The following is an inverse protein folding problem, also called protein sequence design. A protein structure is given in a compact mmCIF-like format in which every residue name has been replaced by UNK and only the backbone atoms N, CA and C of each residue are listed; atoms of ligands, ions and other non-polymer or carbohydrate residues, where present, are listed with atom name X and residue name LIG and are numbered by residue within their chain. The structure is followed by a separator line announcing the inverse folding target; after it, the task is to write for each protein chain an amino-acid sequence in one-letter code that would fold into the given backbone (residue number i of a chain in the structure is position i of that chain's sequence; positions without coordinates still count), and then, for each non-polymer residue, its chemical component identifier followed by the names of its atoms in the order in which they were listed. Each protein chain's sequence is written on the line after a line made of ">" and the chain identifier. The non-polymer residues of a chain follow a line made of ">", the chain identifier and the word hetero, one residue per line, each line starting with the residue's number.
data_IF_509923658673
#
_entry.id   IF_509923658673
#
_cell.length_a   1.000
_cell.length_b   1.000
_cell.length_c   1.000
_cell.angle_alpha   90.00
_cell.angle_beta   90.00
_cell.angle_gamma   90.00
#
_symmetry.space_group_name_H-M   'P 1'
#
loop_
_entity.id
_entity.type
_entity.pdbx_description
1 polymer ?
#
# COMPACT_ATOMS: atom_id res chain seq x y z
N UNK A 1 15.57 -25.39 -11.05
CA UNK A 1 15.90 -25.77 -10.19
C UNK A 1 15.45 -26.89 -10.05
N UNK A 2 16.33 -28.53 -9.61
CA UNK A 2 15.81 -29.96 -9.92
C UNK A 2 15.14 -29.75 -8.23
N UNK A 3 14.29 -30.86 -7.77
CA UNK A 3 13.20 -30.41 -6.17
C UNK A 3 14.64 -30.82 -5.80
N UNK A 4 15.65 -31.74 -5.64
CA UNK A 4 16.27 -31.55 -4.47
C UNK A 4 16.46 -30.02 -4.41
N UNK A 5 17.13 -28.85 -5.06
CA UNK A 5 17.28 -27.74 -4.80
C UNK A 5 16.20 -26.86 -4.00
N UNK A 6 14.79 -27.31 -3.99
CA UNK A 6 14.16 -26.48 -2.66
C UNK A 6 13.94 -27.21 -1.68
N UNK A 7 14.62 -28.53 -1.06
CA UNK A 7 15.25 -28.96 -0.34
C UNK A 7 15.90 -28.46 0.57
N UNK A 8 17.14 -27.75 -0.57
CA UNK A 8 18.56 -27.39 0.57
C UNK A 8 17.90 -25.69 0.66
N UNK A 9 16.92 -25.07 -0.01
CA UNK A 9 16.23 -23.93 0.34
C UNK A 9 15.58 -24.30 1.75
N UNK A 10 14.40 -25.22 2.40
CA UNK A 10 14.03 -25.45 3.46
C UNK A 10 15.04 -25.54 4.54
N UNK A 11 16.07 -26.35 4.47
CA UNK A 11 17.52 -26.47 5.44
C UNK A 11 17.60 -25.26 5.95
N UNK A 12 17.58 -24.63 4.54
CA UNK A 12 18.86 -22.68 4.96
C UNK A 12 17.37 -22.23 5.93
N UNK A 13 16.43 -22.45 5.10
CA UNK A 13 15.46 -21.62 6.34
C UNK A 13 15.62 -21.70 7.56
N UNK A 14 15.84 -23.44 7.96
CA UNK A 14 15.61 -24.14 9.24
C UNK A 14 16.72 -23.87 9.99
N UNK A 15 17.63 -23.77 9.38
CA UNK A 15 19.03 -22.96 9.73
C UNK A 15 19.21 -22.18 10.32
N UNK A 16 18.71 -20.41 9.38
CA UNK A 16 17.90 -19.45 9.55
C UNK A 16 17.45 -19.73 11.39
N UNK A 17 16.62 -19.81 10.97
CA UNK A 17 15.46 -20.10 12.73
C UNK A 17 16.48 -20.79 13.37
N UNK A 18 17.14 -21.46 13.29
CA UNK A 18 17.56 -22.04 14.43
C UNK A 18 18.85 -21.09 15.14
N UNK A 19 19.79 -20.52 13.96
CA UNK A 19 20.57 -19.40 14.10
C UNK A 19 19.93 -18.45 14.84
N UNK A 20 18.39 -17.61 14.58
CA UNK A 20 18.09 -17.13 15.05
C UNK A 20 18.03 -17.63 16.81
N UNK A 21 17.01 -18.39 17.26
CA UNK A 21 16.69 -18.99 18.66
C UNK A 21 18.14 -19.12 19.06
N UNK A 22 19.43 -19.85 18.67
CA UNK A 22 20.39 -20.16 19.48
C UNK A 22 21.05 -18.73 19.86
N UNK A 23 21.52 -17.36 18.89
CA UNK A 23 22.24 -16.74 18.82
C UNK A 23 21.47 -15.54 19.14
N UNK A 24 20.64 -15.21 17.89
CA UNK A 24 20.19 -13.13 18.13
C UNK A 24 18.89 -13.36 18.80
N UNK A 25 18.36 -14.17 19.27
CA UNK A 25 17.38 -13.57 20.38
C UNK A 25 17.97 -13.41 21.79
N UNK A 26 18.97 -13.52 22.24
CA UNK A 26 20.08 -13.87 23.75
C UNK A 26 20.49 -12.24 23.51
N UNK A 27 20.70 -12.06 22.10
CA UNK A 27 21.60 -10.68 21.75
C UNK A 27 20.32 -9.70 22.16
N UNK A 28 19.03 -9.91 21.87
CA UNK A 28 18.33 -9.15 21.56
C UNK A 28 18.35 -8.92 23.57
N UNK A 29 17.66 -9.58 24.65
CA UNK A 29 17.88 -9.57 25.50
C UNK A 29 19.34 -9.02 26.26
N UNK A 30 20.60 -9.41 26.07
CA UNK A 30 21.73 -8.72 26.06
C UNK A 30 21.06 -7.20 25.70
N UNK A 31 20.38 -6.80 24.84
CA UNK A 31 20.50 -5.04 24.57
C UNK A 31 19.91 -4.90 24.99
N UNK A 32 19.00 -5.41 25.79
CA UNK A 32 17.80 -5.13 26.42
C UNK A 32 18.42 -4.34 28.29
N UNK A 33 19.22 -5.55 28.42
CA UNK A 33 20.31 -5.27 29.52
C UNK A 33 21.45 -4.12 29.66
N UNK A 34 21.65 -4.01 28.11
CA UNK A 34 22.73 -3.37 27.65
C UNK A 34 24.12 -3.97 28.21
N UNK A 35 23.65 -4.99 27.71
CA UNK A 35 25.00 -6.32 27.89
C UNK A 35 25.34 -6.66 26.52
N UNK A 36 24.92 -6.29 25.52
CA UNK A 36 24.92 -6.34 23.86
C UNK A 36 26.27 -5.97 23.30
N UNK A 37 27.13 -6.77 22.31
CA UNK A 37 28.01 -5.76 21.78
C UNK A 37 27.94 -4.72 20.78
N UNK A 38 28.22 -3.54 21.14
CA UNK A 38 28.46 -2.63 20.24
C UNK A 38 27.68 -2.79 18.91
N UNK A 39 27.88 -3.26 17.62
CA UNK A 39 27.78 -3.94 17.05
C UNK A 39 26.44 -3.71 16.52
N UNK A 40 25.74 -4.73 17.34
CA UNK A 40 24.21 -4.94 17.83
C UNK A 40 23.47 -3.93 18.04
N UNK A 41 23.84 -3.37 19.02
CA UNK A 41 23.91 -1.93 19.82
C UNK A 41 23.13 -1.01 18.51
N UNK A 42 24.53 -0.94 17.99
CA UNK A 42 24.41 0.12 16.68
C UNK A 42 23.14 -0.21 15.71
N UNK A 43 23.15 -1.90 15.30
CA UNK A 43 22.27 -2.35 14.69
C UNK A 43 20.64 -1.88 15.03
N UNK A 44 20.43 -2.09 16.33
CA UNK A 44 19.01 -2.02 16.82
C UNK A 44 18.69 -0.82 16.81
N UNK A 45 19.96 0.58 17.37
CA UNK A 45 19.63 1.71 16.93
C UNK A 45 19.33 2.43 15.67
N UNK A 46 19.81 1.34 14.70
CA UNK A 46 19.82 1.58 13.40
C UNK A 46 18.37 1.81 13.02
N UNK A 47 17.65 0.28 13.24
CA UNK A 47 16.38 -0.23 12.15
C UNK A 47 15.32 -0.19 13.63
N UNK A 48 15.49 0.15 14.97
CA UNK A 48 14.38 0.60 16.00
C UNK A 48 14.86 1.63 16.86
N UNK A 49 15.33 2.62 16.50
CA UNK A 49 15.90 3.55 17.39
C UNK A 49 14.58 3.79 18.57
N UNK A 50 13.63 3.32 18.78
CA UNK A 50 12.60 4.06 19.98
C UNK A 50 13.08 2.38 21.16
N UNK A 51 13.96 1.66 20.58
CA UNK A 51 14.20 0.45 21.41
C UNK A 51 14.69 1.37 23.03
N UNK A 52 15.35 2.41 23.23
CA UNK A 52 16.00 2.79 24.12
C UNK A 52 14.80 3.62 25.03
N UNK A 53 14.26 3.98 24.40
CA UNK A 53 12.34 4.82 25.30
C UNK A 53 11.70 3.58 25.68
N UNK A 54 11.50 3.01 24.65
CA UNK A 54 10.14 1.87 24.91
C UNK A 54 10.76 0.75 26.07
N UNK A 55 12.04 0.55 26.36
CA UNK A 55 12.45 -0.45 27.55
C UNK A 55 12.21 0.04 28.71
N UNK A 56 11.69 1.45 28.93
CA UNK A 56 11.33 1.80 30.11
C UNK A 56 9.86 1.66 29.85
N UNK A 57 9.18 1.29 29.21
CA UNK A 57 7.35 1.32 29.05
C UNK A 57 7.18 -0.51 29.13
N UNK A 58 8.04 -1.34 28.23
CA UNK A 58 8.01 -3.01 28.02
C UNK A 58 8.50 -3.33 28.78
N UNK A 59 8.31 -4.59 29.24
CA UNK A 59 9.60 -5.66 29.60
C UNK A 59 9.97 -6.32 28.81
N UNK A 60 11.38 -7.51 29.01
CA UNK A 60 11.78 -8.37 28.19
C UNK A 60 10.61 -8.75 27.12
N UNK A 61 9.98 -9.82 27.60
CA UNK A 61 9.12 -9.97 26.89
C UNK A 61 8.19 -9.64 25.71
N UNK A 62 7.92 -8.63 25.57
CA UNK A 62 7.27 -7.59 24.93
C UNK A 62 8.52 -7.71 23.77
N UNK A 63 9.76 -6.89 24.06
CA UNK A 63 10.96 -7.01 23.05
C UNK A 63 11.14 -8.59 22.58
N UNK A 64 11.18 -9.71 23.01
CA UNK A 64 11.62 -10.91 22.46
C UNK A 64 10.18 -11.71 21.34
N UNK A 65 9.11 -11.17 22.41
CA UNK A 65 7.96 -11.40 21.37
C UNK A 65 7.98 -10.13 19.53
N UNK A 66 7.93 -9.23 20.03
CA UNK A 66 8.30 -8.41 18.92
C UNK A 66 9.42 -8.94 18.24
N UNK A 67 10.43 -9.57 18.11
CA UNK A 67 11.70 -9.94 17.39
C UNK A 67 11.39 -11.42 16.84
N UNK A 68 10.73 -12.02 17.54
CA UNK A 68 10.16 -13.68 17.49
C UNK A 68 9.00 -13.53 15.55
N UNK A 69 8.36 -12.27 16.25
CA UNK A 69 7.00 -12.19 15.14
C UNK A 69 7.86 -11.36 14.01
N UNK A 70 8.78 -10.45 13.95
CA UNK A 70 9.79 -9.75 12.54
C UNK A 70 10.26 -11.46 12.20
N UNK A 71 10.82 -12.29 12.89
CA UNK A 71 11.79 -13.53 12.33
C UNK A 71 10.42 -14.58 11.73
N UNK A 72 9.10 -14.92 12.21
CA UNK A 72 8.13 -15.63 12.32
C UNK A 72 8.22 -15.02 10.77
N UNK A 73 7.48 -13.35 10.36
CA UNK A 73 7.30 -12.89 9.10
C UNK A 73 7.82 -13.07 8.10
N UNK A 74 9.33 -12.93 7.99
CA UNK A 74 10.38 -13.21 7.33
C UNK A 74 10.46 -14.53 6.76
N UNK A 75 10.55 -15.72 7.52
CA UNK A 75 10.42 -17.27 7.43
C UNK A 75 9.10 -17.60 6.72
N UNK A 76 8.28 -16.96 7.33
CA UNK A 76 6.59 -17.24 6.76
C UNK A 76 6.91 -16.98 4.97
N UNK A 77 7.44 -15.70 4.98
CA UNK A 77 7.51 -14.84 3.63
C UNK A 77 8.65 -15.93 2.65
N UNK A 78 9.36 -16.43 2.63
CA UNK A 78 9.93 -17.12 2.36
C UNK A 78 9.71 -18.33 1.82
N UNK A 79 8.96 -19.45 2.93
CA UNK A 79 8.20 -20.49 2.41
C UNK A 79 7.29 -19.82 1.54
N UNK A 80 6.37 -19.15 1.48
CA UNK A 80 5.35 -18.83 1.06
C UNK A 80 5.81 -18.48 -1.05
N UNK A 81 6.65 -17.91 -0.81
CA UNK A 81 7.88 -17.52 -2.02
C UNK A 81 8.54 -19.30 -2.29
N UNK A 82 8.83 -19.53 -2.20
CA UNK A 82 9.36 -21.22 -2.11
C UNK A 82 8.29 -22.51 -2.49
N UNK A 83 7.37 -22.13 -2.42
CA UNK A 83 5.66 -23.23 -2.12
C UNK A 83 5.20 -22.59 -3.40
N UNK A 84 5.77 -21.22 -3.47
CA UNK A 84 4.72 -20.33 -4.50
C UNK A 84 5.69 -21.22 -5.77
N UNK A 85 7.12 -20.73 -6.09
CA UNK A 85 7.82 -21.22 -6.76
C UNK A 85 7.99 -22.71 -7.24
N UNK A 86 7.47 -23.61 -6.06
CA UNK A 86 7.45 -24.87 -5.88
C UNK A 86 6.09 -25.36 -7.45
N UNK A 87 5.15 -24.34 -6.84
CA UNK A 87 3.99 -24.71 -7.02
C UNK A 87 3.45 -24.34 -8.88
N UNK A 88 4.04 -23.40 -8.98
CA UNK A 88 4.82 -22.63 -10.55
C UNK A 88 5.47 -23.80 -11.24
N UNK A 89 6.48 -24.38 -10.80
CA UNK A 89 7.30 -25.37 -11.48
C UNK A 89 6.71 -26.57 -12.07
N UNK A 90 6.23 -27.23 -10.87
CA UNK A 90 5.78 -28.78 -10.77
C UNK A 90 4.33 -28.60 -11.03
N UNK A 91 2.95 -27.95 -10.56
CA UNK A 91 1.59 -27.90 -10.64
C UNK A 91 1.08 -27.17 -12.30
N UNK A 92 1.06 -27.86 -12.94
CA UNK A 92 0.47 -27.54 -14.60
C UNK A 92 -0.50 -26.49 -14.01
N UNK A 93 -1.42 -26.71 -13.32
CA UNK A 93 -3.00 -26.38 -13.74
C UNK A 93 -2.79 -24.63 -12.43
N UNK A 94 -1.59 -24.70 -11.42
CA UNK A 94 -1.10 -23.57 -11.11
C UNK A 94 -0.43 -22.71 -11.85
N UNK A 95 0.69 -23.04 -12.68
CA UNK A 95 1.21 -22.08 -13.75
C UNK A 95 0.41 -21.30 -14.85
N UNK A 96 -0.51 -22.84 -15.23
CA UNK A 96 -1.28 -21.76 -16.43
C UNK A 96 -2.55 -20.40 -15.67
N UNK A 97 -2.70 -21.04 -14.38
CA UNK A 97 -3.59 -19.99 -13.56
C UNK A 97 -3.04 -18.48 -13.59
N UNK A 98 -1.73 -18.94 -13.13
CA UNK A 98 -0.70 -17.87 -13.32
C UNK A 98 -0.49 -16.67 -13.84
N UNK A 99 0.15 -17.17 -15.01
CA UNK A 99 0.22 -17.31 -16.29
C UNK A 99 -1.29 -16.15 -16.96
N UNK A 100 -2.00 -17.09 -17.07
CA UNK A 100 -3.35 -16.42 -17.21
C UNK A 100 -4.14 -15.13 -16.60
N UNK A 101 -3.65 -14.98 -14.85
CA UNK A 101 -3.77 -13.99 -14.29
C UNK A 101 -3.13 -13.15 -14.54
N UNK A 102 -2.08 -12.87 -14.94
CA UNK A 102 -1.07 -11.54 -15.22
C UNK A 102 -0.69 -11.30 -16.97
N UNK A 103 -1.09 -12.40 -17.77
CA UNK A 103 -1.47 -11.87 -19.17
C UNK A 103 -2.86 -11.64 -19.27
N UNK A 104 -3.50 -11.25 -18.39
CA UNK A 104 -4.98 -10.98 -18.88
C UNK A 104 -5.17 -10.03 -19.33
N UNK A 105 -6.02 -9.52 -20.50
CA UNK A 105 -6.09 -8.62 -21.86
C UNK A 105 -6.65 -7.50 -21.43
N UNK A 106 -5.90 -6.74 -21.36
CA UNK A 106 -7.17 -5.38 -21.14
C UNK A 106 -6.91 -4.30 -22.37
N UNK A 107 -7.96 -3.76 -22.44
CA UNK A 107 -8.25 -3.03 -23.78
C UNK A 107 -7.46 -1.68 -23.67
N UNK A 108 -7.05 -1.71 -24.79
CA UNK A 108 -6.21 0.05 -24.93
C UNK A 108 -7.54 1.51 -24.71
N UNK A 109 -8.53 1.24 -24.79
CA UNK A 109 -9.51 1.84 -24.32
C UNK A 109 -9.50 2.05 -22.83
N UNK A 110 -9.94 0.72 -22.49
CA UNK A 110 -9.61 0.59 -20.61
C UNK A 110 -8.58 1.61 -19.68
N UNK A 111 -7.33 1.24 -20.67
CA UNK A 111 -6.24 2.04 -19.89
C UNK A 111 -6.40 3.78 -20.19
N UNK A 112 -6.98 3.98 -21.60
CA UNK A 112 -7.07 5.36 -21.26
C UNK A 112 -7.98 6.11 -20.47
N UNK A 113 -9.07 5.43 -20.43
CA UNK A 113 -10.31 5.99 -19.30
C UNK A 113 -10.01 5.78 -17.93
N UNK A 114 -8.85 4.76 -17.41
CA UNK A 114 -8.41 4.64 -16.56
C UNK A 114 -7.12 5.81 -15.97
N UNK A 115 -6.08 6.22 -17.05
CA UNK A 115 -5.08 7.17 -17.09
C UNK A 115 -5.93 8.47 -16.36
N UNK A 116 -7.29 8.59 -17.30
CA UNK A 116 -7.47 10.11 -17.44
C UNK A 116 -8.49 10.21 -16.14
N UNK A 117 -8.99 9.24 -15.68
CA UNK A 117 -9.90 9.03 -13.84
C UNK A 117 -8.93 9.33 -13.04
N UNK A 118 -7.16 8.39 -13.31
CA UNK A 118 -6.24 8.39 -12.18
C UNK A 118 -5.45 9.69 -11.90
N UNK A 119 -5.16 10.06 -13.18
CA UNK A 119 -4.81 11.51 -12.84
C UNK A 119 -5.12 12.48 -12.35
N UNK A 120 -6.59 12.53 -13.00
CA UNK A 120 -7.48 13.45 -12.46
C UNK A 120 -7.66 13.34 -10.86
N UNK A 121 -7.79 11.98 -10.75
CA UNK A 121 -7.62 11.76 -8.99
C UNK A 121 -6.38 12.11 -8.16
N UNK A 122 -4.94 12.10 -9.03
CA UNK A 122 -3.79 12.63 -8.64
C UNK A 122 -4.64 14.20 -8.49
N UNK A 123 -4.64 14.92 -9.43
CA UNK A 123 -4.73 16.93 -8.90
C UNK A 123 -5.72 16.94 -7.93
N UNK A 124 -7.04 16.00 -7.81
CA UNK A 124 -7.67 15.99 -6.46
C UNK A 124 -7.00 15.95 -5.47
N UNK A 125 -6.39 14.87 -5.10
CA UNK A 125 -5.72 14.59 -4.17
C UNK A 125 -4.37 15.75 -3.33
N UNK A 126 -3.93 16.17 -4.57
CA UNK A 126 -2.52 17.04 -4.33
C UNK A 126 -3.22 18.35 -4.37
N UNK A 127 -4.27 18.78 -4.94
CA UNK A 127 -4.39 20.64 -4.89
C UNK A 127 -4.21 21.12 -3.58
N UNK A 128 -4.23 20.98 -2.36
CA UNK A 128 -3.89 21.37 -1.28
C UNK A 128 -2.39 21.44 -0.60
N UNK A 129 -2.06 20.00 -1.05
CA UNK A 129 -0.39 19.57 -0.71
C UNK A 129 0.44 20.98 -0.64
N UNK A 130 0.67 22.20 -1.67
CA UNK A 130 1.63 22.98 -1.77
C UNK A 130 0.89 23.85 -0.08
N UNK A 131 -0.42 23.70 0.23
CA UNK A 131 -0.50 25.07 1.78
C UNK A 131 0.11 23.96 2.58
N UNK A 132 0.08 22.54 2.31
CA UNK A 132 0.08 21.64 3.99
C UNK A 132 2.19 21.59 3.91
N UNK A 133 2.36 21.41 2.92
CA UNK A 133 4.03 21.54 2.76
C UNK A 133 4.39 22.85 3.17
N UNK A 134 3.99 24.04 2.86
CA UNK A 134 4.17 26.05 3.31
C UNK A 134 4.18 25.75 4.72
N UNK A 135 2.74 25.27 4.76
CA UNK A 135 2.87 25.18 6.78
C UNK A 135 3.73 24.51 7.03
N UNK A 136 4.16 23.57 6.76
CA UNK A 136 5.51 22.57 7.49
C UNK A 136 6.51 23.15 7.63
N UNK A 137 6.79 24.11 6.33
CA UNK A 137 8.03 24.83 6.42
C UNK A 137 8.11 25.98 7.60
N UNK A 138 7.48 26.60 7.90
CA UNK A 138 7.03 27.33 9.30
C UNK A 138 7.66 26.40 10.61
N UNK A 139 7.47 24.98 10.67
CA UNK A 139 7.99 23.78 11.39
C UNK A 139 9.41 23.23 10.77
N UNK A 140 10.45 24.09 10.24
CA UNK A 140 11.38 22.92 9.67
C UNK A 140 12.53 22.70 10.82
N UNK A 141 12.42 23.25 12.05
CA UNK A 141 12.88 22.50 13.30
C UNK A 141 13.00 21.11 13.37
N UNK A 142 11.76 20.87 13.23
CA UNK A 142 10.98 19.39 13.10
C UNK A 142 11.56 18.48 11.89
N UNK A 143 11.82 18.80 11.12
CA UNK A 143 12.23 18.11 9.47
C UNK A 143 13.21 17.02 9.79
N UNK A 144 12.70 15.91 9.64
CA UNK A 144 13.41 14.40 9.88
C UNK A 144 13.47 14.14 8.50
N UNK A 145 14.52 13.70 7.84
CA UNK A 145 14.18 13.54 6.27
C UNK A 145 14.22 11.73 6.18
N UNK A 146 13.22 11.25 5.64
CA UNK A 146 13.29 9.89 5.59
C UNK A 146 14.88 9.29 4.69
N UNK A 147 15.29 7.92 5.23
CA UNK A 147 16.39 7.36 4.80
C UNK A 147 17.00 7.89 3.38
N UNK A 148 16.17 7.42 2.45
CA UNK A 148 16.51 8.07 0.74
C UNK A 148 16.25 9.16 1.19
N UNK A 149 15.77 10.27 1.22
CA UNK A 149 15.48 12.02 1.23
C UNK A 149 17.45 12.14 2.05
N UNK A 150 18.18 11.45 3.00
CA UNK A 150 18.84 11.54 4.25
C UNK A 150 19.79 11.59 3.13
N UNK A 151 19.89 10.01 2.70
CA UNK A 151 21.11 10.03 2.06
C UNK A 151 21.42 10.73 0.83
N UNK A 152 20.80 11.26 0.53
CA UNK A 152 20.57 12.18 -1.18
C UNK A 152 21.24 13.00 -0.22
N UNK A 153 21.00 13.86 0.99
CA UNK A 153 21.38 14.66 1.50
C UNK A 153 20.20 16.08 1.68
N UNK A 154 19.30 15.37 0.80
CA UNK A 154 17.88 16.79 0.76
C UNK A 154 17.38 16.94 1.82
N UNK A 155 17.49 18.92 1.87
CA UNK A 155 17.29 19.09 2.76
C UNK A 155 15.05 19.79 2.77
N UNK A 156 14.76 20.46 3.61
CA UNK A 156 13.73 20.47 3.57
C UNK A 156 13.36 21.75 2.81
N UNK A 157 12.76 22.10 1.27
CA UNK A 157 13.12 22.54 0.12
C UNK A 157 12.15 24.32 0.81
N UNK A 158 12.50 25.20 -0.24
CA UNK A 158 12.01 26.39 0.20
C UNK A 158 10.53 26.76 -0.19
N UNK A 159 9.57 27.37 -0.03
CA UNK A 159 8.53 27.73 -0.32
C UNK A 159 8.17 27.67 -1.99
N UNK A 160 9.13 28.51 -2.77
CA UNK A 160 9.42 28.87 -4.00
C UNK A 160 9.66 27.71 -4.90
N UNK A 161 10.24 26.63 -4.09
CA UNK A 161 10.63 25.43 -5.12
C UNK A 161 9.32 24.79 -4.67
N UNK A 162 9.04 24.17 -4.04
CA UNK A 162 7.68 23.32 -3.24
C UNK A 162 6.55 23.77 -4.25
N UNK A 163 6.42 25.00 -4.83
CA UNK A 163 5.60 25.65 -5.22
C UNK A 163 5.46 25.45 -7.07
N UNK A 164 7.14 25.23 -7.44
CA UNK A 164 7.26 25.09 -8.66
C UNK A 164 7.19 23.72 -9.00
N UNK A 165 7.49 23.18 -7.80
CA UNK A 165 7.57 21.31 -8.08
C UNK A 165 6.03 20.91 -7.91
N UNK A 166 5.10 21.70 -7.20
CA UNK A 166 3.49 21.18 -7.03
C UNK A 166 2.90 21.42 -8.54
N UNK A 167 3.40 22.87 -9.44
CA UNK A 167 2.79 23.10 -10.36
C UNK A 167 3.45 21.77 -11.26
N UNK A 168 4.51 21.65 -11.54
CA UNK A 168 4.89 20.46 -12.10
C UNK A 168 4.31 19.41 -12.59
N UNK A 169 4.35 18.72 -11.10
CA UNK A 169 3.01 17.70 -10.56
C UNK A 169 1.44 17.94 -11.61
N UNK A 170 1.53 18.85 -11.13
CA UNK A 170 -0.45 19.54 -12.30
C UNK A 170 0.11 19.29 -13.49
N UNK A 171 0.75 20.32 -13.80
CA UNK A 171 1.21 19.95 -15.52
C UNK A 171 1.67 18.86 -16.08
N UNK A 172 2.38 17.75 -15.39
CA UNK A 172 2.87 16.62 -15.78
C UNK A 172 1.36 15.51 -15.88
N UNK A 173 0.49 16.00 -14.80
CA UNK A 173 -0.82 15.02 -14.82
C UNK A 173 -1.96 15.69 -16.14
N UNK A 174 -2.19 16.89 -15.96
CA UNK A 174 -2.67 17.26 -17.74
C UNK A 174 -2.17 17.18 -18.72
N UNK A 175 -0.80 17.15 -18.71
CA UNK A 175 -0.15 16.01 -19.90
C UNK A 175 -0.35 14.86 -19.95
N UNK A 176 -0.62 13.86 -19.42
CA UNK A 176 -1.04 12.61 -19.49
C UNK A 176 -2.54 12.47 -19.81
N UNK A 177 -3.62 13.43 -19.47
CA UNK A 177 -4.87 13.57 -19.39
C UNK A 177 -5.17 13.85 -20.64
N UNK A 178 -4.34 14.94 -21.39
CA UNK A 178 -4.19 15.16 -22.69
C UNK A 178 -3.41 14.23 -23.74
N UNK A 179 -2.76 12.86 -23.11
CA UNK A 179 -2.24 12.23 -24.42
C UNK A 179 -1.20 13.18 -24.78
N UNK A 180 -0.73 14.03 -24.27
CA UNK A 180 1.05 14.35 -24.17
C UNK A 180 2.41 13.76 -23.93
N UNK A 181 3.08 13.21 -24.71
CA UNK A 181 3.65 12.22 -24.33
C UNK A 181 3.75 11.08 -23.11
N UNK A 182 2.57 10.82 -23.06
CA UNK A 182 2.00 10.29 -21.70
C UNK A 182 2.70 9.28 -20.93
N UNK A 183 3.47 8.55 -21.73
CA UNK A 183 4.80 7.67 -20.45
C UNK A 183 5.75 8.74 -19.69
N UNK A 184 6.44 9.58 -20.17
CA UNK A 184 7.37 10.32 -19.50
C UNK A 184 6.61 11.73 -18.99
N UNK A 185 5.08 11.80 -19.19
CA UNK A 185 4.54 12.40 -17.94
C UNK A 185 4.31 11.60 -17.30
N UNK A 186 3.81 10.68 -17.19
CA UNK A 186 3.37 9.49 -16.43
C UNK A 186 4.19 9.69 -15.22
N UNK A 187 5.57 9.00 -15.27
CA UNK A 187 7.25 9.32 -15.14
C UNK A 187 7.67 10.33 -14.12
N UNK A 188 6.98 11.54 -14.78
CA UNK A 188 7.38 12.67 -13.97
C UNK A 188 6.50 13.40 -12.82
N UNK A 189 5.42 12.78 -13.15
CA UNK A 189 3.83 12.80 -12.22
C UNK A 189 4.34 12.08 -10.99
N UNK A 190 4.98 10.29 -10.89
CA UNK A 190 5.13 9.27 -10.07
C UNK A 190 6.30 10.23 -9.31
N UNK A 191 7.61 10.24 -10.34
CA UNK A 191 8.90 11.04 -9.30
C UNK A 191 8.87 11.99 -8.68
N UNK A 192 8.00 13.07 -8.46
CA UNK A 192 7.33 14.27 -8.04
C UNK A 192 5.90 14.15 -7.16
N UNK A 193 5.59 13.22 -7.22
CA UNK A 193 4.42 12.66 -6.63
C UNK A 193 5.18 12.08 -4.90
N UNK A 194 6.11 11.21 -5.08
CA UNK A 194 6.57 10.24 -4.18
C UNK A 194 7.53 11.09 -3.39
N UNK A 195 8.31 12.50 -4.07
CA UNK A 195 9.15 13.09 -4.07
C UNK A 195 8.90 14.58 -2.62
N UNK A 196 7.30 14.98 -3.16
CA UNK A 196 6.37 15.44 -2.11
C UNK A 196 6.34 15.09 -1.05
N UNK A 197 5.30 13.70 -1.69
CA UNK A 197 5.12 13.12 0.05
C UNK A 197 5.99 12.41 0.91
N UNK A 198 7.48 12.69 0.02
CA UNK A 198 8.78 12.19 0.62
C UNK A 198 9.12 13.59 2.04
N UNK A 199 8.72 14.41 1.46
CA UNK A 199 8.82 15.46 2.70
C UNK A 199 7.61 15.91 3.22
N UNK A 200 6.33 15.78 3.18
CA UNK A 200 5.17 15.36 3.73
C UNK A 200 5.43 14.72 5.15
N UNK A 201 6.18 13.30 5.05
CA UNK A 201 6.33 12.62 5.77
C UNK A 201 7.86 12.07 6.59
N UNK A 202 8.62 13.67 6.01
CA UNK A 202 9.79 13.82 7.19
C UNK A 202 9.37 14.80 8.47
N UNK A 203 8.20 14.94 9.17
CA UNK A 203 7.81 15.14 10.22
C UNK A 203 7.41 14.10 11.24
N UNK A 204 8.10 13.47 11.47
CA UNK A 204 7.86 11.77 12.15
C UNK A 204 6.29 11.12 12.35
N UNK A 205 5.50 12.19 11.31
CA UNK A 205 4.23 11.60 11.43
C UNK A 205 4.04 10.20 10.26
N UNK A 206 3.85 9.00 10.76
CA UNK A 206 3.87 7.78 9.82
C UNK A 206 2.37 7.68 8.69
N UNK A 207 2.16 8.24 7.85
CA UNK A 207 0.74 8.77 7.12
C UNK A 207 0.89 7.50 6.24
N UNK A 208 -0.42 6.65 6.39
CA UNK A 208 -0.57 5.81 5.07
C UNK A 208 -1.65 6.16 4.14
N UNK A 209 -2.37 7.30 4.42
CA UNK A 209 -3.02 8.12 3.48
C UNK A 209 -3.28 7.58 2.16
N UNK A 210 -1.19 7.76 1.45
CA UNK A 210 -1.60 7.62 0.54
C UNK A 210 -1.13 6.38 -0.53
N UNK A 211 -0.46 5.72 0.32
CA UNK A 211 -0.16 4.39 0.31
C UNK A 211 -0.13 3.60 -0.76
N UNK A 212 -1.23 3.30 -1.26
CA UNK A 212 -2.07 2.33 -2.47
C UNK A 212 -2.04 3.69 -3.34
N UNK A 213 -2.18 4.45 -3.20
CA UNK A 213 -2.56 5.63 -4.44
C UNK A 213 -0.57 5.68 -5.18
N UNK A 214 0.51 5.79 -3.72
CA UNK A 214 1.69 5.82 -4.19
C UNK A 214 1.92 4.61 -4.92
N UNK A 215 1.60 3.11 -4.57
CA UNK A 215 1.91 2.22 -5.44
C UNK A 215 1.24 2.07 -6.84
N UNK A 216 0.16 2.20 -6.76
CA UNK A 216 -0.59 2.41 -8.32
C UNK A 216 0.09 3.49 -9.06
N UNK A 217 0.28 4.95 -8.70
CA UNK A 217 1.34 5.94 -9.42
C UNK A 217 2.57 5.28 -9.79
N UNK A 218 3.20 4.47 -9.04
CA UNK A 218 4.76 3.68 -9.96
C UNK A 218 4.75 2.92 -10.45
N UNK A 219 3.25 2.10 -11.01
CA UNK A 219 3.42 1.25 -11.40
C UNK A 219 2.30 1.91 -13.14
N UNK A 220 1.73 2.84 -13.11
CA UNK A 220 1.22 3.21 -14.23
C UNK A 220 1.94 3.70 -15.85
N UNK A 221 3.17 4.37 -15.19
CA UNK A 221 3.63 4.55 -16.18
C UNK A 221 4.04 3.06 -17.84
N UNK A 222 4.59 2.39 -16.40
CA UNK A 222 4.46 0.78 -17.37
C UNK A 222 3.36 0.13 -17.91
N UNK A 223 2.01 0.80 -17.46
CA UNK A 223 0.78 0.14 -18.08
C UNK A 223 0.39 0.98 -19.02
N UNK A 224 0.66 2.62 -19.42
CA UNK A 224 0.67 3.46 -20.41
C UNK A 224 1.32 3.05 -21.05
N UNK A 225 3.16 2.40 -20.89
CA UNK A 225 3.78 2.15 -21.92
C UNK A 225 3.17 1.09 -22.50
N UNK A 226 2.67 0.12 -22.18
CA UNK A 226 2.35 -1.14 -22.85
C UNK A 226 1.02 -0.71 -23.74
N UNK A 227 0.51 0.16 -23.23
CA UNK A 227 -0.84 0.88 -24.44
C UNK A 227 -0.57 1.46 -25.27
N UNK A 228 0.95 2.43 -25.22
CA UNK A 228 1.39 3.17 -26.43
C UNK A 228 2.15 1.92 -27.07
N UNK A 229 2.95 1.29 -27.07
CA UNK A 229 3.22 0.23 -27.26
C UNK A 229 2.17 -0.34 -28.61
N UNK A 230 1.24 -0.81 -28.04
CA UNK A 230 -0.40 -1.69 -28.55
C UNK A 230 -0.80 -0.85 -29.51
N UNK A 231 -0.81 0.63 -29.37
CA UNK A 231 -1.31 1.32 -30.20
C UNK A 231 -0.24 1.33 -31.22
N UNK A 232 0.29 1.50 -31.06
CA UNK A 232 1.60 1.49 -32.81
C UNK A 232 1.89 0.44 -33.48
N UNK A 233 1.61 -0.83 -32.50
CA UNK A 233 1.17 -2.45 -33.50
C UNK A 233 -0.23 -2.34 -33.85
N UNK A 234 -1.29 -1.17 -33.86
CA UNK A 234 -2.44 -1.38 -34.06
C UNK A 234 -3.08 -2.68 -33.50
N UNK A 235 -2.97 -3.00 -32.06
CA UNK A 235 -3.49 -3.58 -31.02
C UNK A 235 -4.44 -2.79 -30.45
N UNK A 236 -5.83 -3.79 -30.21
CA UNK A 236 -7.13 -4.02 -29.62
C UNK A 236 -6.53 -3.71 -27.75
N UNK A 237 -5.67 -4.97 -27.81
CA UNK A 237 -5.64 -5.47 -26.19
C UNK A 237 -4.14 -5.23 -26.16
N UNK A 238 -3.97 -5.53 -24.88
CA UNK A 238 -2.56 -5.46 -24.31
C UNK A 238 -2.57 -6.45 -23.32
N UNK A 239 -0.86 -6.82 -22.62
CA UNK A 239 -0.87 -6.89 -21.64
C UNK A 239 -1.44 -6.82 -20.36
N UNK A 240 -1.94 -7.25 -19.40
CA UNK A 240 -2.51 -6.77 -18.11
C UNK A 240 -1.90 -6.48 -17.09
N UNK A 241 -0.34 -7.00 -17.38
CA UNK A 241 0.36 -7.60 -16.23
C UNK A 241 0.71 -6.27 -15.14
N UNK A 242 0.78 -5.13 -15.70
CA UNK A 242 1.12 -3.65 -14.49
C UNK A 242 -0.32 -3.42 -14.04
N UNK A 243 -1.46 -3.70 -14.47
CA UNK A 243 -2.54 -3.09 -14.25
C UNK A 243 -2.89 -4.55 -12.73
N UNK A 244 -2.93 -5.50 -13.52
CA UNK A 244 -2.70 -6.47 -12.03
C UNK A 244 -1.77 -5.97 -11.25
N UNK A 245 -0.76 -5.99 -11.02
CA UNK A 245 0.24 -5.70 -10.05
C UNK A 245 -0.11 -4.20 -9.40
N UNK A 246 -1.13 -3.08 -9.38
CA UNK A 246 -1.36 -2.33 -9.14
C UNK A 246 -3.00 -2.86 -8.33
N UNK A 247 -3.85 -3.95 -8.91
CA UNK A 247 -4.62 -4.51 -8.07
C UNK A 247 -4.17 -5.58 -6.60
N UNK A 248 -2.97 -6.28 -7.33
CA UNK A 248 -2.16 -7.49 -6.04
C UNK A 248 -1.96 -5.77 -4.80
N UNK A 249 -0.95 -5.24 -4.81
CA UNK A 249 -0.25 -4.37 -4.48
C UNK A 249 -1.78 -3.38 -3.52
N UNK A 250 -2.42 -3.05 -4.11
CA UNK A 250 -3.91 -2.70 -3.45
C UNK A 250 -4.35 -3.87 -2.38
N UNK A 251 -4.49 -4.89 -2.94
CA UNK A 251 -5.04 -6.41 -2.11
C UNK A 251 -4.32 -6.91 -0.86
N UNK A 252 -3.38 -6.67 -1.53
CA UNK A 252 -1.61 -6.97 -0.33
C UNK A 252 -1.83 -5.71 0.63
N UNK A 253 -2.15 -4.84 0.54
CA UNK A 253 -1.89 -3.83 1.31
C UNK A 253 -3.38 -3.83 2.61
N UNK A 254 -4.10 -3.95 2.09
CA UNK A 254 -5.65 -4.41 3.00
C UNK A 254 -4.97 -5.87 3.57
N UNK A 255 -4.75 -6.68 3.00
CA UNK A 255 -4.24 -8.15 3.91
C UNK A 255 -3.08 -7.90 5.27
N UNK A 256 -2.09 -7.12 4.52
CA UNK A 256 -1.02 -6.75 5.45
C UNK A 256 -2.06 -5.64 6.70
N UNK A 257 -2.53 -5.20 6.24
CA UNK A 257 -3.53 -3.95 7.28
C UNK A 257 -3.87 -5.12 8.54
N UNK A 258 -4.77 -5.82 7.95
CA UNK A 258 -4.89 -6.72 8.77
C UNK A 258 -4.71 -7.66 9.48
N UNK A 259 -3.55 -8.88 8.80
CA UNK A 259 -2.16 -9.56 9.38
C UNK A 259 -1.98 -8.70 10.30
N UNK A 260 -1.26 -6.95 10.51
CA UNK A 260 -0.66 -6.85 11.29
C UNK A 260 -1.58 -6.34 12.93
N UNK A 261 -2.87 -6.25 12.66
CA UNK A 261 -3.76 -6.69 14.21
C UNK A 261 -3.74 -7.91 14.79
N UNK A 262 -3.47 -8.82 14.13
CA UNK A 262 -3.64 -10.01 14.55
C UNK A 262 -2.04 -10.25 15.48
N UNK A 263 -1.29 -9.89 14.26
CA UNK A 263 0.24 -10.35 14.69
C UNK A 263 0.53 -9.31 16.20
N UNK A 264 0.14 -7.70 15.65
CA UNK A 264 0.44 -7.04 17.18
C UNK A 264 -0.12 -7.57 17.87
N UNK A 265 -1.67 -7.86 18.20
CA UNK A 265 -2.82 -7.52 19.23
C UNK A 265 -3.20 -9.09 19.59
N UNK A 266 -2.87 -9.86 18.75
CA UNK A 266 -4.33 -11.18 18.92
C UNK A 266 -5.24 -10.94 18.19
N UNK A 267 -6.11 -12.34 18.75
CA UNK A 267 -7.65 -11.78 19.11
C UNK A 267 -8.46 -10.18 20.11
N UNK A 268 -7.36 -10.20 20.59
CA UNK A 268 -8.10 -8.99 21.56
C UNK A 268 -8.11 -7.82 20.55
N UNK A 269 -7.69 -7.87 19.75
CA UNK A 269 -8.14 -6.68 18.30
C UNK A 269 -9.42 -6.75 18.14
N UNK A 270 -10.29 -7.70 18.76
CA UNK A 270 -11.51 -8.19 18.42
C UNK A 270 -12.86 -7.65 19.72
N UNK A 271 -11.99 -7.44 20.83
CA UNK A 271 -12.43 -7.17 22.01
C UNK A 271 -12.94 -5.73 21.73
N UNK A 272 -14.58 -5.74 22.52
CA UNK A 272 -15.41 -4.39 23.08
C UNK A 272 -14.78 -3.37 23.44
N UNK A 273 -13.79 -3.71 24.70
CA UNK A 273 -12.62 -2.79 25.58
C UNK A 273 -12.01 -1.83 24.58
N UNK A 274 -10.87 -2.52 23.37
CA UNK A 274 -10.08 -2.18 22.80
C UNK A 274 -10.45 -1.19 21.79
N UNK A 275 -11.54 -2.25 21.21
CA UNK A 275 -12.73 -0.76 20.01
C UNK A 275 -12.85 0.96 20.81
N UNK A 276 -13.61 0.70 22.01
CA UNK A 276 -14.09 1.56 22.91
C UNK A 276 -13.24 2.77 23.21
N UNK A 277 -12.54 2.08 23.82
CA UNK A 277 -10.80 2.94 23.91
C UNK A 277 -10.28 3.74 22.56
N UNK A 278 -10.55 3.11 21.58
CA UNK A 278 -10.42 3.95 19.97
C UNK A 278 -11.23 5.01 19.71
N UNK A 279 -12.53 4.25 20.38
CA UNK A 279 -13.67 5.33 19.81
C UNK A 279 -13.61 6.67 21.12
N UNK A 280 -13.30 6.63 22.49
CA UNK A 280 -13.29 7.18 23.51
C UNK A 280 -11.40 8.25 22.87
N UNK A 281 -10.77 7.61 22.37
CA UNK A 281 -9.80 8.51 21.46
C UNK A 281 -9.89 9.36 20.46
N UNK A 282 -11.08 9.37 19.97
CA UNK A 282 -11.07 9.88 18.69
C UNK A 282 -12.31 10.69 19.26
N UNK A 283 -12.98 10.36 19.92
CA UNK A 283 -14.25 11.58 20.51
C UNK A 283 -15.46 11.60 19.61
N UNK A 284 -15.81 10.80 18.38
CA UNK A 284 -16.68 10.85 16.94
C UNK A 284 -18.08 10.71 17.66
N UNK A 285 -19.29 11.55 17.13
CA UNK A 285 -20.31 11.39 17.76
C UNK A 285 -20.71 9.84 17.86
N UNK A 286 -20.59 9.90 16.59
CA UNK A 286 -21.53 8.28 16.32
C UNK A 286 -21.10 7.24 17.10
N UNK A 287 -19.68 6.99 16.63
CA UNK A 287 -18.94 6.74 17.84
C UNK A 287 -18.88 6.19 19.10
N UNK A 288 -19.21 7.60 19.74
CA UNK A 288 -19.92 7.46 21.11
C UNK A 288 -21.23 7.26 21.14
N UNK A 289 -21.96 6.59 20.24
CA UNK A 289 -23.33 6.35 20.64
C UNK A 289 -23.13 5.14 20.57
N UNK A 290 -22.47 4.71 19.49
CA UNK A 290 -21.12 3.08 19.20
C UNK A 290 -21.03 2.05 20.73
N UNK A 291 -20.62 3.09 21.04
CA UNK A 291 -19.38 2.70 22.84
C UNK A 291 -20.27 2.12 23.34
N UNK A 292 -22.10 3.04 23.74
CA UNK A 292 -22.66 2.33 24.52
C UNK A 292 -23.02 0.38 24.55
N UNK A 293 -23.21 0.40 23.25
CA UNK A 293 -23.63 -1.20 22.92
C UNK A 293 -22.24 -2.01 22.72
N UNK A 294 -22.13 -3.07 23.67
CA UNK A 294 -21.28 -4.07 23.80
C UNK A 294 -20.76 -4.96 22.15
N UNK A 295 -22.65 -5.10 22.12
CA UNK A 295 -22.27 -6.17 20.66
C UNK A 295 -21.71 -5.41 19.43
N UNK A 296 -22.12 -4.16 19.60
CA UNK A 296 -21.51 -3.54 17.98
C UNK A 296 -19.95 -3.15 18.29
N UNK A 297 -19.63 -3.10 19.40
CA UNK A 297 -18.21 -2.64 19.66
C UNK A 297 -17.66 -4.23 19.68
N UNK A 298 -17.89 -5.52 19.16
CA UNK A 298 -17.31 -6.32 19.10
C UNK A 298 -17.53 -6.91 17.84
N UNK A 299 -18.65 -6.61 17.08
CA UNK A 299 -19.15 -7.35 15.92
C UNK A 299 -18.03 -6.14 14.51
N UNK A 300 -18.37 -4.86 15.06
CA UNK A 300 -17.72 -4.04 13.81
C UNK A 300 -16.37 -4.26 13.88
N UNK A 301 -15.35 -4.42 15.09
CA UNK A 301 -13.99 -4.29 14.56
C UNK A 301 -13.61 -5.88 14.05
N UNK A 302 -14.94 -6.99 14.51
CA UNK A 302 -14.41 -8.04 13.56
C UNK A 302 -14.60 -8.24 12.14
N UNK A 303 -15.80 -7.66 11.60
CA UNK A 303 -16.35 -7.16 10.43
C UNK A 303 -15.13 -6.27 9.30
N UNK A 304 -14.69 -5.27 10.02
CA UNK A 304 -13.64 -4.91 9.53
C UNK A 304 -12.24 -5.56 9.46
N UNK A 305 -11.80 -6.55 10.25
CA UNK A 305 -11.00 -7.58 10.00
C UNK A 305 -10.97 -8.57 9.02
N UNK A 306 -12.06 -9.24 9.39
CA UNK A 306 -12.94 -9.96 8.10
C UNK A 306 -12.47 -9.28 7.09
N UNK A 307 -13.22 -8.24 6.26
CA UNK A 307 -13.08 -7.46 5.30
C UNK A 307 -11.45 -7.19 5.03
N UNK A 308 -10.13 -7.18 6.06
CA UNK A 308 -9.11 -6.54 5.63
C UNK A 308 -8.59 -7.79 5.01
N UNK A 309 -8.46 -8.87 5.64
CA UNK A 309 -7.81 -10.02 5.30
C UNK A 309 -8.91 -10.27 3.96
N UNK A 310 -10.11 -10.36 4.30
CA UNK A 310 -10.49 -11.37 3.10
C UNK A 310 -10.61 -10.70 1.58
N UNK A 311 -10.30 -9.39 1.76
CA UNK A 311 -10.08 -8.35 0.34
C UNK A 311 -8.97 -8.70 -0.66
N UNK A 312 -8.50 -9.76 0.06
CA UNK A 312 -7.01 -10.38 -1.03
C UNK A 312 -7.74 -11.32 -2.17
N UNK A 313 -8.76 -12.04 -1.29
CA UNK A 313 -9.98 -12.75 -2.48
C UNK A 313 -10.50 -11.78 -3.71
N UNK A 314 -10.48 -11.21 -3.50
CA UNK A 314 -10.89 -9.97 -4.69
C UNK A 314 -10.06 -10.69 -6.11
N UNK A 315 -8.73 -10.35 -6.16
CA UNK A 315 -8.24 -11.19 -6.95
C UNK A 315 -8.80 -12.73 -7.53
N UNK A 316 -9.40 -13.27 -6.82
CA UNK A 316 -9.87 -14.78 -7.22
C UNK A 316 -10.77 -14.34 -7.98
N UNK A 317 -11.85 -13.84 -7.18
CA UNK A 317 -13.51 -14.08 -6.84
C UNK A 317 -13.74 -13.14 -7.15
N UNK A 318 -13.55 -12.87 -8.75
CA UNK A 318 -14.11 -11.65 -9.27
C UNK A 318 -15.73 -11.99 -9.45
N UNK A 319 -16.87 -12.66 -9.77
CA UNK A 319 -18.05 -12.91 -8.93
C UNK A 319 -18.07 -11.57 -8.10
N UNK A 320 -17.36 -11.81 -6.94
CA UNK A 320 -17.94 -10.93 -6.40
C UNK A 320 -17.22 -9.45 -6.05
N UNK A 321 -16.39 -9.25 -7.15
CA UNK A 321 -16.05 -7.36 -6.68
C UNK A 321 -16.66 -6.63 -6.60
N UNK A 322 -18.05 -6.57 -7.00
CA UNK A 322 -18.79 -5.64 -6.39
C UNK A 322 -18.83 -5.69 -5.06
N UNK A 323 -19.34 -7.04 -4.49
CA UNK A 323 -19.06 -6.91 -3.10
C UNK A 323 -18.06 -6.75 -1.98
N UNK A 324 -17.13 -6.64 -2.39
CA UNK A 324 -15.73 -6.20 -1.87
C UNK A 324 -15.44 -4.38 -2.40
N UNK A 325 -16.05 -4.31 -3.34
CA UNK A 325 -16.03 -2.36 -3.25
C UNK A 325 -16.97 -2.03 -2.26
N UNK A 326 -18.19 -2.42 -2.32
CA UNK A 326 -19.14 -1.87 -1.19
C UNK A 326 -18.66 -1.82 -0.12
N UNK A 327 -17.83 -2.94 0.35
CA UNK A 327 -17.90 -3.59 1.62
C UNK A 327 -16.43 -2.46 1.94
N UNK A 328 -16.01 -2.44 1.10
CA UNK A 328 -14.60 -1.37 1.53
C UNK A 328 -15.31 -0.22 1.33
N UNK A 329 -16.17 0.51 0.78
CA UNK A 329 -16.66 1.87 0.76
C UNK A 329 -17.00 2.24 1.95
N UNK A 330 -18.00 1.01 2.83
CA UNK A 330 -18.67 0.94 3.88
C UNK A 330 -17.52 0.83 5.28
N UNK A 331 -16.38 -0.16 4.98
CA UNK A 331 -14.99 0.27 5.85
C UNK A 331 -15.13 1.76 5.68
N UNK A 332 -14.39 2.23 4.89
CA UNK A 332 -13.46 3.37 5.04
C UNK A 332 -15.08 4.94 5.54
N UNK A 333 -16.07 4.75 5.03
CA UNK A 333 -16.83 5.65 5.52
C UNK A 333 -17.13 5.49 6.81
N UNK A 334 -17.48 3.81 7.58
CA UNK A 334 -17.84 3.43 8.85
C UNK A 334 -16.44 3.88 9.85
N UNK A 335 -15.01 3.98 9.31
CA UNK A 335 -13.73 4.15 10.07
C UNK A 335 -13.82 6.05 10.28
N UNK A 336 -14.31 7.11 9.07
CA UNK A 336 -14.46 8.20 9.04
C UNK A 336 -15.80 8.70 9.91
N UNK A 337 -16.49 8.21 10.50
CA UNK A 337 -18.23 8.09 10.70
C UNK A 337 -17.65 7.58 12.46
N UNK A 338 -17.11 6.33 12.61
CA UNK A 338 -16.89 6.46 14.06
C UNK A 338 -15.52 6.42 14.61
N UNK A 339 -14.54 6.55 14.39
CA UNK A 339 -13.00 7.42 14.69
C UNK A 339 -12.68 8.79 14.14
N UNK A 340 -13.58 9.45 13.29
CA UNK A 340 -12.84 10.89 12.74
C UNK A 340 -11.98 10.38 11.79
N UNK A 341 -11.68 9.16 11.56
CA UNK A 341 -10.35 9.01 10.81
C UNK A 341 -10.59 9.08 9.41
N UNK A 342 -9.54 9.71 8.55
CA UNK A 342 -9.52 9.88 7.07
C UNK A 342 -10.63 11.09 6.51
N UNK A 343 -11.71 11.09 5.42
CA UNK A 343 -12.14 11.78 4.67
C UNK A 343 -13.50 11.41 4.11
N UNK A 344 -14.13 11.58 3.38
CA UNK A 344 -15.51 11.44 2.48
C UNK A 344 -14.55 11.00 1.53
N UNK A 345 -13.58 11.62 0.63
CA UNK A 345 -12.76 11.43 -0.39
C UNK A 345 -11.76 10.81 0.02
N UNK A 346 -11.26 10.10 0.49
CA UNK A 346 -10.47 9.04 0.53
C UNK A 346 -10.03 8.46 -0.85
N UNK A 347 -8.28 8.46 -0.61
CA UNK A 347 -7.85 7.91 -1.31
C UNK A 347 -7.76 6.59 -1.78
N UNK A 348 -7.87 5.42 -0.42
CA UNK A 348 -8.10 4.22 -0.20
C UNK A 348 -9.31 3.83 -0.49
N UNK A 349 -10.27 4.71 -1.05
CA UNK A 349 -11.87 4.42 -1.91
C UNK A 349 -11.27 4.86 -3.24
N UNK A 350 -10.86 5.62 -3.59
CA UNK A 350 -10.33 6.00 -5.26
C UNK A 350 -10.01 4.88 -6.06
N UNK A 351 -8.81 4.18 -5.49
CA UNK A 351 -8.42 3.06 -6.09
C UNK A 351 -8.84 1.76 -6.29
N UNK A 352 -10.55 2.13 -5.79
CA UNK A 352 -10.88 1.01 -6.28
C UNK A 352 -11.20 1.25 -7.75
N UNK A 353 -10.94 2.30 -8.67
CA UNK A 353 -11.10 2.33 -9.98
C UNK A 353 -10.21 1.10 -10.56
N UNK A 354 -9.34 0.45 -10.29
CA UNK A 354 -8.23 0.36 -10.84
C UNK A 354 -8.92 -1.33 -10.99
N UNK A 355 -10.34 -2.08 -10.04
CA UNK A 355 -11.23 -2.59 -10.21
C UNK A 355 -11.85 -2.66 -11.23
N UNK A 356 -12.24 -1.97 -11.44
CA UNK A 356 -13.10 -1.53 -12.47
C UNK A 356 -13.24 -1.82 -13.93
N UNK A 357 -14.34 -2.60 -14.46
CA UNK A 357 -14.17 -3.08 -16.33
C UNK A 357 -14.40 -1.80 -17.07
N UNK A 358 -14.02 -1.07 -17.02
CA UNK A 358 -14.36 0.41 -17.54
C UNK A 358 -14.85 0.13 -19.10
N UNK A 359 -14.43 -1.22 -20.42
CA UNK A 359 -15.04 -0.85 -21.42
C UNK A 359 -16.42 -1.97 -21.38
N UNK A 360 -17.06 -2.61 -19.93
CA UNK A 360 -18.81 -2.47 -20.15
C UNK A 360 -19.40 -1.27 -19.44
N UNK A 361 -18.44 -0.67 -18.74
CA UNK A 361 -19.21 1.09 -18.76
C UNK A 361 -19.65 2.00 -19.83
N UNK A 362 -18.35 1.99 -20.57
CA UNK A 362 -18.31 2.88 -22.04
C UNK A 362 -19.59 2.49 -22.85
N UNK A 363 -20.37 3.43 -22.88
CA UNK A 363 -21.62 3.54 -23.28
C UNK A 363 -20.92 3.40 -25.40
N UNK A 364 -22.28 3.06 -25.69
CA UNK A 364 -22.25 2.10 -27.32
C UNK A 364 -21.77 3.33 -27.89
N UNK A 365 -20.95 2.72 -29.43
CA UNK A 365 -19.96 3.65 -30.23
C UNK A 365 -20.73 4.38 -31.02
N UNK A 366 -22.10 4.58 -31.17
CA UNK A 366 -23.55 5.57 -31.61
C UNK A 366 -22.52 6.91 -31.46
N UNK A 367 -22.15 7.54 -30.28
CA UNK A 367 -21.87 8.62 -30.24
C UNK A 367 -20.53 9.06 -30.79
N UNK A 368 -19.47 8.30 -31.46
CA UNK A 368 -18.08 8.62 -31.30
C UNK A 368 -17.80 7.88 -33.04
N UNK A 369 -18.85 7.67 -33.74
CA UNK A 369 -19.07 7.74 -35.01
C UNK A 369 -19.50 8.36 -36.06
N UNK A 370 -19.97 9.51 -35.07
CA UNK A 370 -20.77 10.51 -36.23
C UNK A 370 -19.51 11.84 -36.77
N UNK A 371 -18.33 11.67 -36.51
CA UNK A 371 -17.32 12.62 -37.00
C UNK A 371 -16.07 12.47 -38.09
N UNK A 372 -16.01 11.36 -38.86
CA UNK A 372 -15.19 10.57 -39.89
C UNK A 372 -15.90 10.50 -41.06
N UNK A 373 -16.91 11.28 -41.40
CA UNK A 373 -16.99 11.06 -43.40
C UNK A 373 -18.06 12.71 -43.44
N UNK A 374 -16.52 13.54 -43.65
CA UNK A 374 -16.30 15.20 -44.25
C UNK A 374 -14.83 15.08 -43.87
N UNK A 375 -13.94 15.13 -44.49
CA UNK A 375 -13.11 15.64 -45.78
C UNK A 375 -12.10 15.38 -46.40
#
# INVERSE_FOLDING_TARGET
>A
MKKTGYLIWLLLIGLQVAVYYMLFRNLVEAAYQNQAPAWFNNLVQAIYPRFTVEKHRFDIHFFLQKADQVVWRFYGLQVMVLAGLYSFRFLPGFRTRFIDFWQRPVSVMQVRILSIVFYSGILFFTYEWYGYLSELSKAKAFYQPLQLLRLLHIGFPAPTLLLILCIMLWLSCVAVILNFKPVISASITTFLFILLQGWLYSFEKLDHTFSTLTYAAMIMPFLIYEQYKSIELNQKWLSGWALQLICVCIALAYLLAGLEKILISGWHWIDSDTFRSYIYLHQAPLGLEIAKSQWLCKVLPALALLFQIGFIGILILRKFIILFLIAGVGFHIGTYLLLGVGGYANPWIFVYIFFIDWDKLSIPDTILTSKKSSV
#
